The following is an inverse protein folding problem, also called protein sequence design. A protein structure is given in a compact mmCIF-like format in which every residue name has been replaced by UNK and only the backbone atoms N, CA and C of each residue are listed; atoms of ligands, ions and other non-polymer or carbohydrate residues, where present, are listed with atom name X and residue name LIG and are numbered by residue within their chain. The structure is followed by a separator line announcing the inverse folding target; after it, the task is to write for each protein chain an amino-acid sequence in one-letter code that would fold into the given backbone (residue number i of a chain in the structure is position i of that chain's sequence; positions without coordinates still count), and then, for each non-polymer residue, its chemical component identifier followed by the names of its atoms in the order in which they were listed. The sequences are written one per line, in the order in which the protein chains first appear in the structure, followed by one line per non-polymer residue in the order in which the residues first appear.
data_IF_779954267402
#
_entry.id   IF_779954267402
#
_cell.length_a   1.000
_cell.length_b   1.000
_cell.length_c   1.000
_cell.angle_alpha   90.00
_cell.angle_beta   90.00
_cell.angle_gamma   90.00
#
_symmetry.space_group_name_H-M   'P 1'
#
loop_
_entity.id
_entity.type
_entity.pdbx_description
1 polymer ?
#
# COMPACT_ATOMS: atom_id res chain seq x y z
N UNK A 1 -4.33 8.48 -5.32
CA UNK A 1 -3.95 8.43 -6.30
C UNK A 1 -2.14 7.02 -6.05
N UNK A 2 -2.41 5.98 -6.22
CA UNK A 2 -1.82 4.89 -5.78
C UNK A 2 -0.65 5.06 -6.73
N UNK A 3 0.49 4.72 -7.11
CA UNK A 3 1.97 4.64 -7.70
C UNK A 3 2.32 3.17 -7.02
N UNK A 4 2.72 2.27 -7.93
CA UNK A 4 3.53 0.88 -7.87
C UNK A 4 4.80 0.56 -9.06
N UNK A 5 6.04 -0.15 -8.85
CA UNK A 5 6.73 -0.40 -9.93
C UNK A 5 7.36 -1.75 -9.27
N UNK A 6 7.34 -2.49 -10.66
CA UNK A 6 8.18 -3.69 -10.45
C UNK A 6 9.42 -4.12 -10.94
N UNK A 7 10.72 -4.45 -9.87
CA UNK A 7 11.95 -4.35 -10.84
C UNK A 7 12.15 -6.06 -10.87
N UNK A 8 13.11 -6.37 -11.57
CA UNK A 8 14.13 -7.25 -11.55
C UNK A 8 15.26 -7.07 -11.66
N UNK A 9 15.85 -7.56 -10.67
CA UNK A 9 17.48 -7.51 -10.47
C UNK A 9 18.47 -8.72 -10.96
N UNK A 10 18.87 -8.43 -11.75
CA UNK A 10 20.46 -9.52 -11.88
C UNK A 10 21.15 -9.96 -10.79
N UNK A 11 22.00 -10.91 -11.02
CA UNK A 11 22.72 -10.98 -10.10
C UNK A 11 24.20 -10.56 -9.83
N UNK A 12 24.11 -9.34 -11.15
CA UNK A 12 25.49 -7.98 -10.75
C UNK A 12 24.40 -6.79 -10.56
N UNK A 13 23.45 -6.46 -10.23
CA UNK A 13 22.65 -5.54 -9.44
C UNK A 13 21.83 -4.86 -11.10
N UNK A 14 21.89 -5.30 -12.54
CA UNK A 14 21.47 -4.57 -12.91
C UNK A 14 19.60 -4.77 -12.78
N UNK A 15 18.91 -3.47 -13.03
CA UNK A 15 17.12 -3.48 -12.37
C UNK A 15 16.70 -3.67 -13.89
N UNK A 16 15.48 -4.52 -14.14
CA UNK A 16 14.97 -4.11 -15.83
C UNK A 16 13.65 -3.78 -14.79
N UNK A 17 12.58 -2.67 -14.92
CA UNK A 17 11.66 -2.93 -15.42
C UNK A 17 10.23 -4.04 -16.18
N UNK A 18 9.56 -4.80 -14.93
CA UNK A 18 8.96 -5.99 -15.21
C UNK A 18 7.19 -5.55 -15.26
N UNK A 19 6.93 -6.39 -16.04
CA UNK A 19 5.24 -5.98 -16.00
C UNK A 19 4.84 -6.18 -14.94
N UNK A 20 3.95 -4.90 -13.70
CA UNK A 20 3.36 -5.29 -12.57
C UNK A 20 2.18 -5.86 -12.81
N UNK A 21 2.25 -7.05 -12.32
CA UNK A 21 1.17 -8.21 -12.23
C UNK A 21 0.94 -9.00 -10.63
N UNK A 22 0.69 -8.13 -9.52
CA UNK A 22 0.71 -8.52 -8.15
C UNK A 22 -0.85 -8.69 -7.20
N UNK A 23 -0.80 -9.64 -6.69
CA UNK A 23 -1.70 -9.60 -5.62
C UNK A 23 -1.01 -8.55 -4.57
N UNK A 24 -1.59 -7.49 -4.04
CA UNK A 24 -1.14 -6.28 -3.24
C UNK A 24 -2.44 -6.38 -2.10
N UNK A 25 -2.24 -6.43 -0.52
CA UNK A 25 -2.78 -5.66 0.44
C UNK A 25 -3.01 -4.27 0.08
N UNK A 26 -4.61 -3.90 0.27
CA UNK A 26 -4.82 -2.35 0.30
C UNK A 26 -5.54 -2.12 1.62
N UNK A 27 -4.52 -0.96 2.37
CA UNK A 27 -5.33 -0.86 3.64
C UNK A 27 -6.02 0.84 3.55
N UNK A 28 -6.68 0.90 4.50
CA UNK A 28 -6.97 1.87 4.89
C UNK A 28 -7.59 1.74 6.27
N UNK A 29 -6.83 2.97 7.33
CA UNK A 29 -6.85 2.99 8.41
C UNK A 29 -7.44 4.32 9.37
N UNK A 30 -8.11 4.24 10.36
CA UNK A 30 -8.52 4.61 11.13
C UNK A 30 -7.55 5.82 12.21
N UNK A 31 -7.99 6.61 13.16
CA UNK A 31 -6.92 7.01 14.41
C UNK A 31 -6.44 5.64 15.24
N UNK A 32 -4.66 6.21 15.81
CA UNK A 32 -4.24 4.97 16.06
C UNK A 32 -5.05 4.69 17.74
N UNK A 33 -4.93 4.08 18.24
CA UNK A 33 -4.96 3.77 19.30
C UNK A 33 -4.24 2.57 20.33
N UNK A 34 -4.81 2.39 21.67
CA UNK A 34 -4.51 1.09 22.53
C UNK A 34 -4.72 -0.74 21.47
N UNK A 35 -3.69 -1.09 21.34
CA UNK A 35 -3.70 -2.45 20.32
C UNK A 35 -3.67 -2.15 19.20
N UNK A 36 -3.64 -1.01 18.67
CA UNK A 36 -3.69 -1.02 16.90
C UNK A 36 -2.26 -1.24 16.20
N UNK A 37 -1.94 -1.54 15.26
CA UNK A 37 -0.73 -1.37 14.40
C UNK A 37 0.07 0.01 14.37
N UNK A 38 0.60 0.58 14.30
CA UNK A 38 1.38 1.68 13.54
C UNK A 38 0.44 2.60 12.63
N UNK A 39 -0.40 1.86 12.02
CA UNK A 39 -0.70 2.63 10.70
C UNK A 39 -2.45 3.12 11.23
N UNK A 40 -2.73 2.79 12.52
CA UNK A 40 -3.79 2.76 12.59
C UNK A 40 -4.88 1.70 13.47
N UNK A 41 -6.39 1.88 13.25
CA UNK A 41 -7.23 1.19 13.68
C UNK A 41 -7.39 0.64 12.15
N UNK A 42 -7.69 -1.19 11.50
CA UNK A 42 -8.11 -1.09 10.47
C UNK A 42 -9.26 -0.98 10.60
N UNK A 43 -9.62 0.27 9.25
CA UNK A 43 -11.05 0.01 8.73
C UNK A 43 -11.36 -0.85 7.57
N UNK A 44 -10.39 -1.08 6.80
CA UNK A 44 -10.42 -1.75 5.43
C UNK A 44 -9.10 -2.47 5.40
N UNK A 45 -9.11 -3.89 5.21
CA UNK A 45 -7.71 -4.45 4.42
C UNK A 45 -8.63 -5.53 2.82
N UNK A 46 -8.39 -4.88 2.23
CA UNK A 46 -8.50 -5.86 0.76
C UNK A 46 -7.63 -6.23 -0.37
N UNK A 47 -7.30 -7.54 -0.76
CA UNK A 47 -6.34 -8.28 -1.52
C UNK A 47 -6.81 -7.32 -3.18
N UNK A 48 -5.97 -6.29 -3.59
CA UNK A 48 -6.05 -6.16 -5.53
C UNK A 48 -5.11 -6.39 -5.69
N UNK A 49 -5.60 -7.12 -6.84
CA UNK A 49 -4.59 -7.44 -8.49
C UNK A 49 -3.92 -6.30 -9.06
N UNK A 50 -2.80 -5.49 -8.68
CA UNK A 50 -2.37 -4.54 -9.64
C UNK A 50 -1.36 -5.14 -10.67
N UNK A 51 -2.39 -4.24 -11.56
CA UNK A 51 -1.38 -4.76 -12.71
C UNK A 51 -0.93 -3.24 -13.61
N UNK A 52 -1.17 -2.18 -12.99
CA UNK A 52 -0.74 -1.23 -13.38
C UNK A 52 0.08 -0.12 -12.68
N UNK A 53 0.87 0.84 -13.03
CA UNK A 53 1.41 1.64 -12.21
C UNK A 53 1.23 2.40 -11.84
N UNK A 54 -0.09 3.02 -11.84
CA UNK A 54 -0.98 4.05 -11.31
C UNK A 54 -2.40 3.43 -11.36
N UNK A 55 -3.20 3.40 -10.62
CA UNK A 55 -4.21 2.45 -10.48
C UNK A 55 -5.17 3.17 -9.23
N UNK A 56 -6.21 3.60 -9.46
CA UNK A 56 -7.63 4.27 -8.75
C UNK A 56 -8.58 3.30 -8.08
N UNK A 57 -8.37 3.29 -6.97
CA UNK A 57 -8.99 2.33 -5.72
C UNK A 57 -9.92 2.76 -4.80
N UNK A 58 -11.24 2.47 -4.54
CA UNK A 58 -12.13 3.00 -4.00
C UNK A 58 -12.78 1.90 -2.84
N UNK A 59 -12.43 2.60 -1.75
CA UNK A 59 -12.92 1.53 -0.47
C UNK A 59 -13.95 2.51 0.36
N UNK A 60 -14.94 1.86 0.76
CA UNK A 60 -15.82 2.59 1.39
C UNK A 60 -15.76 1.77 2.98
N UNK A 61 -15.60 2.76 3.96
CA UNK A 61 -15.45 2.42 5.29
C UNK A 61 -16.27 3.12 6.17
N UNK A 62 -16.83 2.44 7.19
CA UNK A 62 -17.78 2.70 8.22
C UNK A 62 -17.38 4.04 8.99
N UNK A 63 -16.01 4.06 9.88
CA UNK A 63 -15.64 5.12 10.29
C UNK A 63 -15.14 6.38 9.43
N UNK A 64 -14.60 7.53 9.72
CA UNK A 64 -13.28 8.48 9.37
C UNK A 64 -12.10 8.09 9.50
N UNK A 65 -11.31 7.70 7.82
CA UNK A 65 -10.06 7.25 7.74
C UNK A 65 -8.85 8.54 7.23
N UNK A 66 -7.77 7.74 8.36
CA UNK A 66 -6.78 9.25 8.26
C UNK A 66 -5.60 8.28 7.75
N UNK A 67 -5.52 7.29 7.37
CA UNK A 67 -4.36 6.90 6.66
C UNK A 67 -4.66 5.58 5.52
N UNK A 68 -4.03 5.73 4.42
CA UNK A 68 -4.39 4.41 3.75
C UNK A 68 -3.28 4.48 2.75
N UNK A 69 -3.22 2.94 2.45
CA UNK A 69 -1.33 2.34 1.61
C UNK A 69 -1.95 1.29 1.03
N UNK A 70 -0.79 0.89 0.37
CA UNK A 70 -0.33 -0.61 -0.47
C UNK A 70 0.67 -1.07 0.30
N UNK A 71 0.56 -2.36 0.20
CA UNK A 71 1.19 -3.57 1.31
C UNK A 71 1.67 -2.83 2.77
N UNK A 72 0.51 -2.56 3.41
CA UNK A 72 0.80 -1.59 4.84
C UNK A 72 1.37 -2.32 6.12
N UNK A 73 1.49 -3.83 5.84
CA UNK A 73 2.11 -4.46 6.68
C UNK A 73 3.33 -4.95 5.78
N UNK A 74 4.05 -4.38 5.17
CA UNK A 74 5.46 -4.97 4.20
C UNK A 74 5.83 -6.07 4.09
N UNK A 75 4.50 -6.98 3.12
CA UNK A 75 4.52 -8.30 2.64
C UNK A 75 5.50 -8.13 1.80
N UNK A 76 5.87 -7.63 0.81
CA UNK A 76 6.01 -7.19 -0.22
C UNK A 76 7.48 -7.01 -0.34
N UNK A 77 8.46 -7.45 -0.97
CA UNK A 77 10.00 -7.36 -0.87
C UNK A 77 10.18 -5.22 -1.37
N UNK A 78 10.39 -4.54 -0.91
CA UNK A 78 10.19 -3.33 -1.12
C UNK A 78 11.57 -2.53 -1.19
N UNK A 79 12.43 -1.48 -1.31
CA UNK A 79 13.00 -0.92 -0.93
C UNK A 79 13.09 0.40 0.00
N UNK A 80 11.65 0.64 -0.51
CA UNK A 80 11.60 1.99 0.94
C UNK A 80 10.23 2.07 1.57
N UNK A 81 10.26 0.91 2.51
CA UNK A 81 8.47 0.48 3.12
C UNK A 81 8.02 1.96 3.69
N UNK A 82 8.25 2.74 4.11
CA UNK A 82 8.00 3.71 4.68
C UNK A 82 6.73 4.53 3.99
N UNK A 83 7.03 4.58 2.43
CA UNK A 83 6.11 5.47 1.60
C UNK A 83 5.33 4.28 1.47
N UNK A 84 4.42 2.93 1.61
CA UNK A 84 3.66 2.50 1.69
C UNK A 84 2.50 3.06 2.15
N UNK A 85 2.53 3.41 3.38
CA UNK A 85 1.01 4.11 3.75
C UNK A 85 1.12 5.63 4.24
N UNK A 86 0.23 5.84 4.13
CA UNK A 86 0.06 7.86 3.57
C UNK A 86 -0.61 8.36 4.40
N UNK A 87 -0.52 9.39 4.64
CA UNK A 87 -1.73 10.38 5.29
C UNK A 87 -2.36 10.95 4.34
N UNK A 88 -3.98 10.89 5.24
CA UNK A 88 -4.96 11.57 4.06
C UNK A 88 -5.18 13.06 4.90
N UNK A 89 -4.83 13.96 3.50
CA UNK A 89 -4.93 15.17 3.86
C UNK A 89 -6.86 15.45 4.51
N UNK A 90 -6.91 16.04 5.46
CA UNK A 90 -8.38 16.84 5.36
C UNK A 90 -8.27 18.05 5.18
N UNK A 91 -9.70 18.30 4.30
CA UNK A 91 -9.77 19.53 4.28
C UNK A 91 -9.54 21.13 5.28
#
# INVERSE_FOLDING_TARGET
DVAAKKYRASGEGEETEIELDQWIDIGVFGEEGDGTPPEGEVLALEKRRITSATDTVQVVVANEPVRAGIDPFNKLIDRDPDDNVSTIDRP
#
